data_IF_988245082873
#
_entry.id   IF_988245082873
#
_cell.length_a   1.000
_cell.length_b   1.000
_cell.length_c   1.000
_cell.angle_alpha   90.00
_cell.angle_beta   90.00
_cell.angle_gamma   90.00
#
_symmetry.space_group_name_H-M   'P 1'
#
loop_
_entity.id
_entity.type
_entity.pdbx_description
1 polymer ?
#
# COMPACT_ATOMS: atom_id res chain seq x y z
N UNK A 1 -32.44 20.05 -26.71
CA UNK A 1 -31.14 20.11 -25.39
C UNK A 1 -30.49 18.91 -24.71
N UNK A 2 -30.62 17.79 -26.03
CA UNK A 2 -30.06 16.59 -25.15
C UNK A 2 -29.33 16.20 -24.39
N UNK A 3 -29.34 16.04 -23.01
CA UNK A 3 -28.63 15.76 -21.98
C UNK A 3 -27.84 14.56 -22.27
N UNK A 4 -26.61 14.57 -22.69
CA UNK A 4 -26.38 12.81 -23.13
C UNK A 4 -25.87 12.21 -21.65
N UNK A 5 -26.43 11.62 -21.28
CA UNK A 5 -25.92 10.94 -19.79
C UNK A 5 -24.81 10.00 -20.04
N UNK A 6 -23.56 10.91 -19.67
CA UNK A 6 -22.49 10.52 -19.91
C UNK A 6 -22.29 8.93 -18.97
N UNK A 7 -22.93 7.88 -19.48
CA UNK A 7 -22.81 6.14 -18.80
C UNK A 7 -21.34 6.28 -18.31
N UNK A 8 -21.22 6.44 -16.99
CA UNK A 8 -20.24 6.22 -16.27
C UNK A 8 -19.45 4.90 -16.74
N UNK A 9 -18.63 4.08 -17.71
CA UNK A 9 -18.30 2.69 -17.32
C UNK A 9 -17.73 3.05 -16.06
N UNK A 10 -18.16 1.45 -15.56
CA UNK A 10 -17.64 1.38 -13.94
C UNK A 10 -16.02 0.73 -14.12
N UNK A 11 -15.15 1.56 -13.56
CA UNK A 11 -13.72 1.13 -13.35
C UNK A 11 -13.43 -0.40 -13.99
N UNK A 12 -12.13 -0.70 -14.25
CA UNK A 12 -11.91 -2.10 -14.47
C UNK A 12 -10.79 -2.26 -12.71
N UNK A 13 -10.64 -3.50 -12.81
CA UNK A 13 -9.34 -3.99 -11.50
C UNK A 13 -8.28 -3.00 -11.54
N UNK A 14 -7.70 -3.45 -12.88
CA UNK A 14 -6.13 -2.39 -12.96
C UNK A 14 -6.44 -1.30 -12.26
N UNK A 15 -7.26 -0.16 -12.94
CA UNK A 15 -7.98 1.20 -12.86
C UNK A 15 -7.93 1.33 -11.58
N UNK A 16 -8.63 -0.02 -10.61
CA UNK A 16 -8.60 0.86 -9.23
C UNK A 16 -7.80 0.46 -8.67
N UNK A 17 -7.13 -0.61 -8.68
CA UNK A 17 -5.75 -1.20 -8.00
C UNK A 17 -4.41 0.32 -8.69
N UNK A 18 -5.08 0.69 -9.49
CA UNK A 18 -4.14 2.24 -9.86
C UNK A 18 -4.61 3.09 -8.91
N UNK A 19 -5.61 3.37 -9.11
CA UNK A 19 -6.37 4.50 -8.27
C UNK A 19 -5.31 4.05 -6.68
N UNK A 20 -6.39 3.30 -6.01
CA UNK A 20 -6.18 3.50 -5.24
C UNK A 20 -4.42 2.79 -4.19
N UNK A 21 -3.86 1.91 -4.96
CA UNK A 21 -2.42 2.96 -5.16
C UNK A 21 -1.73 3.97 -4.84
N UNK A 22 -2.40 4.67 -5.92
CA UNK A 22 -1.74 6.15 -5.89
C UNK A 22 -2.57 7.20 -4.95
N UNK A 23 -3.56 6.93 -4.26
CA UNK A 23 -4.10 7.53 -3.37
C UNK A 23 -3.37 7.63 -1.64
N UNK A 24 -3.34 5.95 -1.28
CA UNK A 24 -2.09 5.48 -0.57
C UNK A 24 -0.63 5.74 -0.61
N UNK A 25 -0.18 5.91 -1.51
CA UNK A 25 0.99 6.54 -1.96
C UNK A 25 0.76 7.74 -1.05
N UNK A 26 -0.02 8.64 -1.79
CA UNK A 26 -0.09 10.14 -1.71
C UNK A 26 -0.26 10.46 0.15
N UNK A 27 -1.52 9.34 0.70
CA UNK A 27 -1.46 10.08 2.18
C UNK A 27 -0.28 9.37 3.26
N UNK A 28 0.50 8.18 2.75
CA UNK A 28 1.53 8.14 3.54
C UNK A 28 2.91 9.20 3.63
N UNK A 29 2.85 9.99 1.94
CA UNK A 29 3.57 10.94 1.98
C UNK A 29 2.88 11.94 2.86
N UNK A 30 2.03 12.43 2.41
CA UNK A 30 1.21 13.23 3.73
C UNK A 30 1.15 13.06 5.34
N UNK A 31 1.55 11.88 5.50
CA UNK A 31 1.67 11.51 6.79
C UNK A 31 3.11 11.55 7.12
N UNK A 32 3.97 11.49 6.37
CA UNK A 32 5.53 11.85 6.07
C UNK A 32 6.27 11.02 6.42
N UNK A 33 5.83 9.49 5.56
CA UNK A 33 6.47 8.48 5.02
C UNK A 33 6.55 8.59 3.34
N UNK A 34 8.05 7.86 3.43
CA UNK A 34 8.90 8.19 2.12
C UNK A 34 8.05 6.26 1.53
N UNK A 35 6.83 6.49 0.51
CA UNK A 35 6.56 5.33 -0.20
C UNK A 35 7.10 4.84 -1.30
N UNK A 36 7.03 2.97 -1.60
CA UNK A 36 7.91 2.85 -2.94
C UNK A 36 6.62 2.02 -3.31
N UNK A 37 5.98 1.83 -4.18
CA UNK A 37 5.31 0.80 -4.95
C UNK A 37 6.33 -0.88 -5.37
N UNK A 38 5.95 -1.76 -5.15
CA UNK A 38 5.81 -3.14 -5.97
C UNK A 38 7.34 -3.31 -5.18
N UNK A 39 7.42 -3.79 -3.65
CA UNK A 39 8.70 -4.13 -2.99
C UNK A 39 8.57 -5.57 -2.85
N UNK A 40 9.92 -6.46 -3.16
CA UNK A 40 9.82 -7.73 -2.83
C UNK A 40 10.65 -7.78 -1.43
N UNK A 41 9.76 -8.87 -1.09
CA UNK A 41 10.11 -8.99 0.52
C UNK A 41 10.87 -10.20 0.63
N UNK A 42 11.97 -10.53 1.46
CA UNK A 42 13.08 -11.38 1.77
C UNK A 42 11.86 -13.14 1.61
N UNK A 43 10.91 -12.92 1.86
CA UNK A 43 10.32 -14.38 1.74
C UNK A 43 9.82 -14.49 0.30
N UNK A 44 10.01 -13.58 -0.79
CA UNK A 44 9.87 -13.91 -1.95
C UNK A 44 8.34 -13.32 -2.46
N UNK A 45 7.98 -12.60 -1.03
CA UNK A 45 6.53 -11.97 -1.58
C UNK A 45 6.67 -10.87 -2.57
N UNK A 46 5.84 -10.01 -2.58
CA UNK A 46 6.20 -8.77 -3.10
C UNK A 46 5.28 -7.99 -2.37
N UNK A 47 4.96 -6.73 -1.32
CA UNK A 47 4.29 -5.58 -0.91
C UNK A 47 3.51 -4.59 -2.15
N UNK A 48 2.65 -4.19 -2.38
CA UNK A 48 2.10 -3.40 -2.87
C UNK A 48 2.56 -1.81 -2.61
N UNK A 49 2.62 -1.62 -1.46
CA UNK A 49 3.52 -0.66 -0.82
C UNK A 49 4.14 -0.73 0.04
N UNK A 50 5.25 -0.62 0.47
CA UNK A 50 6.39 0.04 1.50
C UNK A 50 6.75 0.68 1.76
N UNK A 51 6.79 1.72 3.10
CA UNK A 51 6.57 3.01 3.30
C UNK A 51 7.99 3.17 4.38
N UNK A 52 9.08 4.12 3.90
CA UNK A 52 10.00 4.48 5.42
C UNK A 52 9.40 6.01 5.78
N UNK A 53 9.39 5.37 7.86
CA UNK A 53 9.32 7.07 8.74
C UNK A 53 10.38 7.65 8.29
N UNK A 54 10.26 8.48 9.02
CA UNK A 54 11.78 9.36 9.30
C UNK A 54 12.47 8.94 10.61
N UNK A 55 11.62 7.91 11.33
CA UNK A 55 12.32 7.31 12.86
C UNK A 55 12.74 5.71 12.08
N UNK A 56 12.73 5.95 10.99
CA UNK A 56 13.44 4.19 10.16
C UNK A 56 12.07 3.12 10.86
N UNK A 57 10.91 3.71 10.82
CA UNK A 57 9.74 2.82 10.97
C UNK A 57 9.37 2.57 9.53
N UNK A 58 8.64 1.31 9.09
CA UNK A 58 8.17 0.72 8.03
C UNK A 58 6.76 -0.05 8.04
N UNK A 59 6.19 0.74 6.73
CA UNK A 59 5.26 0.55 6.53
C UNK A 59 4.80 -0.62 5.56
N UNK A 60 4.03 -1.28 5.57
CA UNK A 60 3.28 -2.30 4.28
C UNK A 60 2.15 -1.69 4.33
N UNK A 61 1.48 -1.44 3.19
CA UNK A 61 0.13 -1.16 2.83
C UNK A 61 -0.01 -2.10 1.46
N UNK A 62 -1.18 -2.66 1.63
CA UNK A 62 -1.52 -4.51 0.68
C UNK A 62 -3.07 -3.41 0.29
N UNK A 63 -3.20 -3.62 -1.31
CA UNK A 63 -3.85 -2.27 -2.05
C UNK A 63 -5.30 -3.77 -2.33
N UNK A 64 -6.70 -3.79 -2.20
CA UNK A 64 -7.56 -4.86 -2.44
C UNK A 64 -8.96 -4.27 -3.48
N UNK A 65 -8.11 -4.73 -4.49
CA UNK A 65 -8.92 -3.72 -5.57
C UNK A 65 -10.84 -4.30 -5.95
N UNK A 66 -11.10 -5.68 -5.11
CA UNK A 66 -12.03 -6.22 -5.32
C UNK A 66 -12.13 -6.95 -3.80
N UNK A 67 -13.48 -7.63 -3.55
CA UNK A 67 -13.76 -8.69 -2.49
C UNK A 67 -13.28 -10.00 -2.80
N UNK A 68 -13.10 -10.36 -4.29
CA UNK A 68 -12.52 -11.46 -4.84
C UNK A 68 -10.86 -11.27 -4.33
N UNK A 69 -10.67 -9.97 -5.23
CA UNK A 69 -8.69 -9.99 -4.48
C UNK A 69 -8.47 -10.17 -3.23
N UNK A 70 -9.14 -9.73 -2.33
CA UNK A 70 -9.19 -9.86 -1.19
C UNK A 70 -9.21 -11.68 -0.43
N UNK A 71 -10.39 -12.36 -0.80
CA UNK A 71 -10.99 -13.16 -0.48
C UNK A 71 -9.99 -14.65 -1.10
N UNK A 72 -8.97 -14.19 -2.36
CA UNK A 72 -7.89 -15.01 -2.88
C UNK A 72 -6.27 -15.02 -2.81
N UNK A 73 -6.52 -14.27 -1.56
CA UNK A 73 -5.11 -13.85 -1.27
C UNK A 73 -5.43 -13.48 0.16
N UNK A 74 -4.52 -14.98 0.47
CA UNK A 74 -4.40 -15.71 1.79
C UNK A 74 -2.72 -15.27 2.22
N UNK A 75 -1.94 -14.55 1.40
CA UNK A 75 -0.92 -14.33 1.96
C UNK A 75 0.01 -13.35 2.75
N UNK A 76 -0.96 -12.40 3.00
CA UNK A 76 -0.81 -11.28 3.63
C UNK A 76 0.07 -11.02 4.83
N UNK A 77 -0.85 -12.28 5.64
CA UNK A 77 -0.57 -12.66 7.07
C UNK A 77 1.08 -12.97 7.07
N UNK A 78 1.96 -13.02 5.87
CA UNK A 78 3.23 -13.44 6.15
C UNK A 78 4.00 -12.18 5.94
N UNK A 79 3.10 -11.04 5.96
CA UNK A 79 4.17 -9.65 5.94
C UNK A 79 4.59 -9.29 6.99
N UNK A 80 3.85 -8.84 8.35
CA UNK A 80 3.88 -8.95 9.59
C UNK A 80 5.45 -8.83 9.94
N UNK A 81 6.51 -10.12 9.55
CA UNK A 81 7.67 -10.21 9.85
C UNK A 81 8.82 -9.10 9.11
N UNK A 82 8.07 -8.09 8.35
CA UNK A 82 9.12 -7.24 7.57
C UNK A 82 8.13 -5.65 7.38
N UNK A 83 6.74 -5.67 8.56
CA UNK A 83 6.50 -4.36 9.40
C UNK A 83 6.66 -3.98 10.27
N UNK A 84 6.52 -2.39 10.66
CA UNK A 84 6.63 -2.40 11.92
C UNK A 84 4.81 -1.67 12.13
N UNK A 85 4.11 -1.59 11.30
CA UNK A 85 2.73 -1.91 10.65
C UNK A 85 2.49 -2.04 9.71
N UNK A 86 1.28 -2.56 9.30
CA UNK A 86 0.78 -3.29 8.58
C UNK A 86 -0.79 -2.85 7.87
N UNK A 87 -1.22 -2.48 6.83
CA UNK A 87 -2.77 -1.85 6.56
C UNK A 87 -2.95 -2.68 5.32
N UNK A 88 -4.64 -2.59 5.71
CA UNK A 88 -4.82 -2.85 3.52
C UNK A 88 -5.30 -1.25 3.41
N UNK A 89 -5.40 -1.25 2.21
CA UNK A 89 -5.95 0.11 1.33
C UNK A 89 -6.72 -0.55 0.17
N UNK A 90 -8.29 0.46 0.23
CA UNK A 90 -8.91 -0.27 -0.87
C UNK A 90 -9.76 0.84 -1.12
N UNK A 91 -10.45 0.90 -2.17
CA UNK A 91 -11.74 1.98 -2.86
C UNK A 91 -12.67 2.22 -2.08
N UNK A 92 -13.52 3.53 -2.15
CA UNK A 92 -14.42 4.13 -1.36
C UNK A 92 -16.05 3.00 -1.10
N UNK A 93 -15.65 2.22 -2.49
CA UNK A 93 -16.85 1.33 -2.88
C UNK A 93 -16.63 -0.30 -2.59
N UNK A 94 -15.36 -0.31 -1.35
CA UNK A 94 -15.12 -1.55 -1.34
C UNK A 94 -15.70 -1.97 0.02
N UNK A 95 -16.42 -3.16 0.31
CA UNK A 95 -17.44 -3.84 1.59
C UNK A 95 -16.11 -4.24 2.56
N UNK A 96 -15.63 -2.97 3.24
CA UNK A 96 -14.76 -2.62 4.82
C UNK A 96 -15.19 -3.70 5.24
N UNK A 97 -16.32 -4.48 5.55
CA UNK A 97 -16.67 -5.29 7.00
C UNK A 97 -16.36 -6.12 6.68
N UNK A 98 -15.87 -6.81 5.67
CA UNK A 98 -14.91 -8.16 5.20
C UNK A 98 -13.91 -8.41 5.93
N UNK A 99 -13.14 -7.49 6.22
CA UNK A 99 -11.57 -7.17 6.62
C UNK A 99 -11.27 -7.79 7.84
N UNK A 100 -10.20 -8.14 8.26
CA UNK A 100 -10.08 -8.06 9.67
C UNK A 100 -10.25 -7.01 10.30
N UNK A 101 -10.45 -7.18 11.81
CA UNK A 101 -10.46 -5.76 12.30
C UNK A 101 -8.55 -5.72 13.27
N UNK A 102 -7.94 -6.25 12.85
CA UNK A 102 -6.54 -6.07 13.37
C UNK A 102 -5.72 -5.30 12.28
N UNK A 103 -5.67 -5.86 11.47
CA UNK A 103 -4.95 -4.91 10.29
C UNK A 103 -5.55 -3.06 10.49
N UNK A 104 -4.24 -2.22 10.12
CA UNK A 104 -4.92 -0.73 9.61
C UNK A 104 -5.96 -1.07 8.59
N UNK A 105 -6.68 -0.30 8.03
CA UNK A 105 -7.46 0.48 7.24
C UNK A 105 -7.74 1.80 6.28
N UNK A 106 -6.64 1.95 5.39
CA UNK A 106 -6.81 3.02 4.45
C UNK A 106 -7.70 3.10 3.38
N UNK A 107 -8.52 3.97 3.52
CA UNK A 107 -9.30 4.39 1.83
C UNK A 107 -8.97 4.98 1.33
N UNK A 108 -8.71 4.51 0.13
CA UNK A 108 -8.20 5.54 -0.97
C UNK A 108 -8.52 5.83 -2.15
N UNK A 109 -8.87 6.78 -3.02
CA UNK A 109 -8.59 6.78 -4.49
C UNK A 109 -7.66 7.60 -5.15
N UNK A 110 -8.02 7.47 -6.55
CA UNK A 110 -6.68 8.50 -7.58
C UNK A 110 -6.30 10.11 -7.05
N UNK A 111 -7.19 9.97 -5.70
CA UNK A 111 -6.85 11.95 -5.52
C UNK A 111 -5.55 12.01 -3.99
N UNK A 112 -6.39 10.87 -3.02
CA UNK A 112 -5.58 10.69 -2.02
C UNK A 112 -5.93 9.53 -0.95
N UNK A 113 -6.23 9.23 0.38
CA UNK A 113 -7.16 8.52 1.17
C UNK A 113 -7.46 9.33 2.63
N UNK A 114 -7.62 8.52 3.20
CA UNK A 114 -8.00 8.73 4.93
C UNK A 114 -7.64 7.34 5.67
N UNK A 115 -6.87 7.22 6.60
CA UNK A 115 -6.95 6.68 7.98
C UNK A 115 -7.83 6.00 8.27
N UNK A 116 -9.31 5.08 7.70
CA UNK A 116 -10.25 5.17 8.96
C UNK A 116 -10.13 3.93 9.97
N UNK A 117 -8.65 2.98 9.97
CA UNK A 117 -8.64 2.46 10.97
C UNK A 117 -6.88 2.58 11.16
N UNK A 118 -6.40 2.77 12.81
CA UNK A 118 -4.98 2.81 12.95
C UNK A 118 -4.14 1.49 12.89
N UNK A 119 -3.36 1.45 12.33
CA UNK A 119 -2.36 0.35 12.40
C UNK A 119 -1.80 -0.35 13.47
N UNK A 120 -1.91 -1.43 14.33
CA UNK A 120 -1.35 -1.62 15.24
C UNK A 120 0.21 -1.96 15.03
N UNK A 121 1.23 -1.23 16.07
CA UNK A 121 2.35 -0.71 16.39
C UNK A 121 3.45 -2.26 16.54
N UNK A 122 3.93 -2.96 15.70
CA UNK A 122 4.81 -4.09 16.53
C UNK A 122 6.12 -4.01 15.77
N UNK A 123 7.05 -2.97 16.58
CA UNK A 123 8.07 -3.42 16.78
C UNK A 123 9.09 -4.40 15.73
N UNK A 124 9.83 -4.08 14.61
CA UNK A 124 10.70 -5.04 13.99
C UNK A 124 11.98 -4.90 15.05
N UNK A 125 12.82 -6.45 15.00
CA UNK A 125 13.47 -6.66 15.61
C UNK A 125 15.07 -5.41 14.47
N UNK A 126 16.15 -4.85 15.58
CA UNK A 126 17.18 -4.22 14.92
C UNK A 126 17.38 -4.80 13.62
N UNK A 127 18.34 -6.02 13.84
CA UNK A 127 18.78 -6.49 12.66
C UNK A 127 18.10 -6.39 11.26
N UNK A 128 16.90 -6.88 11.34
CA UNK A 128 15.53 -7.18 10.37
C UNK A 128 15.28 -5.60 9.90
N UNK A 129 15.29 -4.40 10.89
CA UNK A 129 15.05 -3.25 10.48
C UNK A 129 16.35 -2.61 9.81
N UNK A 130 17.28 -2.74 9.82
CA UNK A 130 18.60 -2.64 9.36
C UNK A 130 18.60 -3.17 7.81
N UNK A 131 18.48 -4.56 7.66
CA UNK A 131 18.57 -5.01 6.57
C UNK A 131 17.42 -4.99 5.33
N UNK A 132 16.27 -4.42 5.87
CA UNK A 132 14.58 -4.02 5.27
C UNK A 132 15.35 -2.59 4.61
N UNK A 133 15.72 -1.71 5.47
CA UNK A 133 15.97 0.07 5.25
C UNK A 133 17.23 -0.15 4.10
N UNK A 134 17.76 -0.92 4.45
CA UNK A 134 18.98 -0.71 3.20
C UNK A 134 18.53 -1.34 1.83
N UNK A 135 17.60 -1.87 1.92
CA UNK A 135 16.43 -3.20 0.74
C UNK A 135 16.28 -1.52 -0.06
N UNK A 136 15.31 -1.40 1.19
CA UNK A 136 14.64 -0.61 0.45
C UNK A 136 15.22 1.23 0.00
N UNK A 137 16.30 1.59 0.45
CA UNK A 137 17.31 2.63 0.45
C UNK A 137 18.14 1.77 -1.45
N UNK A 138 18.25 1.00 -1.38
CA UNK A 138 19.02 0.36 -2.76
C UNK A 138 17.58 0.64 -3.78
N UNK A 139 16.35 0.06 -3.21
CA UNK A 139 15.76 0.07 -4.60
C UNK A 139 15.17 0.96 -4.81
N UNK A 140 15.21 2.25 -4.31
CA UNK A 140 13.92 3.82 -4.61
C UNK A 140 15.39 4.40 -5.43
N UNK A 141 16.84 4.14 -4.95
CA UNK A 141 17.96 4.81 -5.74
C UNK A 141 18.12 4.21 -7.23
N UNK A 142 18.04 2.58 -7.02
CA UNK A 142 18.21 1.91 -8.35
C UNK A 142 16.66 2.44 -9.36
N UNK A 143 15.82 2.63 -8.68
CA UNK A 143 14.75 3.53 -9.46
C UNK A 143 14.56 4.90 -10.17
N UNK A 144 15.32 5.65 -9.14
CA UNK A 144 15.35 7.25 -9.40
C UNK A 144 16.74 7.31 -10.28
N UNK A 145 18.00 6.47 -10.39
CA UNK A 145 18.52 6.47 -11.65
C UNK A 145 18.15 5.86 -12.99
N UNK A 146 17.25 4.88 -12.96
CA UNK A 146 16.18 4.67 -14.17
C UNK A 146 15.49 5.84 -14.50
N UNK A 147 15.27 6.44 -13.75
CA UNK A 147 14.23 7.94 -14.49
C UNK A 147 15.21 8.66 -14.44
N UNK A 148 16.13 8.79 -14.22
CA UNK A 148 17.48 10.15 -14.71
C UNK A 148 17.72 9.28 -15.75
N UNK A 149 17.90 8.42 -16.34
CA UNK A 149 18.57 7.74 -17.52
C UNK A 149 19.81 8.03 -16.96
N UNK A 150 20.67 8.04 -15.98
CA UNK A 150 21.91 7.65 -15.72
C UNK A 150 22.35 6.29 -15.66
#
# INVERSE_FOLDING_TARGET
MDLVLTTCTPASRPQITQAVTRGAARLLAALGYAPLTEVCLPNGRRADLMALGRRGDLFIVEVKSSLEDFRTDLKWREYAPYCDAFAFAVAPEFPTEVLPEDPGLIVADAFGGAVLREAPVASLAGARRKALTVAFGRLAALRAGAALSL
#
